data_IF_579459140488
#
_entry.id   IF_579459140488
#
_cell.length_a   1.000
_cell.length_b   1.000
_cell.length_c   1.000
_cell.angle_alpha   90.00
_cell.angle_beta   90.00
_cell.angle_gamma   90.00
#
_symmetry.space_group_name_H-M   'P 1'
#
loop_
_entity.id
_entity.type
_entity.pdbx_description
1 polymer ?
#
# COMPACT_ATOMS: atom_id res chain seq x y z
N UNK A 1 12.57 -19.29 20.03
CA UNK A 1 13.52 -20.51 19.42
C UNK A 1 14.12 -20.02 18.46
N UNK A 2 15.62 -20.55 18.58
CA UNK A 2 16.40 -19.94 17.36
C UNK A 2 16.29 -20.76 16.16
N UNK A 3 16.12 -20.11 15.12
CA UNK A 3 16.27 -20.96 13.96
C UNK A 3 17.51 -20.92 13.02
N UNK A 4 17.95 -21.27 11.96
CA UNK A 4 19.01 -21.65 11.30
C UNK A 4 19.28 -20.05 9.79
N UNK A 5 18.24 -19.53 10.05
CA UNK A 5 17.97 -18.33 9.42
C UNK A 5 17.57 -17.01 9.69
N UNK A 6 17.63 -15.83 9.02
CA UNK A 6 16.98 -14.45 9.24
C UNK A 6 16.00 -14.40 7.77
N UNK A 7 15.28 -13.74 8.07
CA UNK A 7 14.14 -13.20 6.87
C UNK A 7 14.45 -12.04 6.09
N UNK A 8 14.62 -11.76 5.40
CA UNK A 8 15.09 -10.74 4.78
C UNK A 8 13.84 -9.76 4.74
N UNK A 9 13.94 -8.84 3.54
CA UNK A 9 12.40 -8.36 3.21
C UNK A 9 11.30 -8.95 2.47
N UNK A 10 10.29 -8.32 2.66
CA UNK A 10 9.43 -8.68 2.23
C UNK A 10 9.59 -8.93 0.58
N UNK A 11 10.00 -9.68 -0.49
CA UNK A 11 9.80 -9.65 -1.86
C UNK A 11 8.74 -9.39 -2.38
N UNK A 12 8.03 -9.99 -2.27
CA UNK A 12 6.23 -9.77 -2.83
C UNK A 12 5.32 -10.48 -2.12
N UNK A 13 4.12 -9.89 -2.50
CA UNK A 13 2.60 -10.57 -1.92
C UNK A 13 1.77 -10.78 -2.68
N UNK A 14 0.66 -11.34 -2.86
CA UNK A 14 -0.40 -11.79 -3.70
C UNK A 14 -1.94 -10.91 -3.17
N UNK A 15 -2.45 -10.53 -3.96
CA UNK A 15 -4.11 -10.31 -3.72
C UNK A 15 -4.54 -10.70 -4.87
N UNK A 16 -5.93 -11.35 -4.86
CA UNK A 16 -6.89 -11.01 -5.29
C UNK A 16 -8.30 -9.88 -5.34
N UNK A 17 -8.03 -9.19 -6.57
CA UNK A 17 -8.54 -8.52 -7.13
C UNK A 17 -9.81 -8.80 -8.40
N UNK A 18 -10.56 -7.74 -8.57
CA UNK A 18 -11.90 -7.26 -9.18
C UNK A 18 -11.62 -7.90 -10.92
N UNK A 19 -10.29 -7.06 -11.17
CA UNK A 19 -9.89 -6.32 -12.14
C UNK A 19 -8.37 -6.24 -12.24
N UNK A 20 -7.50 -7.59 -12.32
CA UNK A 20 -6.05 -6.63 -12.49
C UNK A 20 -5.63 -5.97 -13.18
N UNK A 21 -6.13 -5.84 -14.58
CA UNK A 21 -5.26 -4.92 -15.54
C UNK A 21 -5.63 -3.59 -14.95
N UNK A 22 -7.03 -3.07 -14.27
CA UNK A 22 -7.47 -1.97 -13.62
C UNK A 22 -6.87 -1.60 -12.12
N UNK A 23 -6.58 -2.75 -11.58
CA UNK A 23 -6.18 -2.53 -10.30
C UNK A 23 -4.26 -2.09 -10.33
N UNK A 24 -4.19 -2.46 -11.67
CA UNK A 24 -2.36 -2.36 -12.18
C UNK A 24 -2.32 -0.63 -12.01
N UNK A 25 -2.94 -0.59 -13.12
CA UNK A 25 -3.20 1.08 -13.39
C UNK A 25 -3.33 2.24 -12.04
N UNK A 26 -4.90 1.76 -11.30
CA UNK A 26 -4.43 2.23 -9.44
C UNK A 26 -3.47 2.65 -8.86
N UNK A 27 -2.31 1.26 -8.92
CA UNK A 27 -1.09 1.27 -8.70
C UNK A 27 -0.12 2.48 -8.93
N UNK A 28 -0.14 2.56 -10.08
CA UNK A 28 0.80 2.76 -11.06
C UNK A 28 0.22 4.47 -10.80
N UNK A 29 -1.14 4.94 -10.91
CA UNK A 29 -1.46 6.32 -10.48
C UNK A 29 -1.33 6.96 -9.08
N UNK A 30 -1.78 6.03 -8.52
CA UNK A 30 -1.65 6.02 -6.92
C UNK A 30 -0.78 5.71 -6.20
N UNK A 31 0.23 4.67 -6.37
CA UNK A 31 1.44 4.88 -5.48
C UNK A 31 2.69 4.71 -6.66
N UNK A 32 2.81 4.91 -7.72
CA UNK A 32 3.84 4.92 -8.79
C UNK A 32 4.63 3.75 -8.90
N UNK A 33 3.79 2.50 -8.84
CA UNK A 33 4.08 1.01 -8.77
C UNK A 33 3.89 0.50 -10.42
N UNK A 34 5.17 0.21 -11.13
CA UNK A 34 4.98 0.13 -12.55
C UNK A 34 4.32 -1.27 -12.67
N UNK A 35 3.53 -1.64 -13.93
CA UNK A 35 3.45 -3.15 -14.13
C UNK A 35 4.80 -3.45 -14.29
N UNK A 36 5.04 -4.82 -14.38
CA UNK A 36 6.10 -5.71 -14.38
C UNK A 36 6.39 -6.72 -15.07
N UNK A 37 5.09 -7.36 -15.64
CA UNK A 37 4.93 -8.92 -16.21
C UNK A 37 3.68 -8.79 -16.16
N UNK A 38 2.84 -9.77 -16.68
CA UNK A 38 1.88 -10.32 -17.22
C UNK A 38 1.90 -11.37 -17.14
N UNK A 39 1.22 -12.29 -16.23
CA UNK A 39 1.07 -13.99 -16.10
C UNK A 39 -0.59 -14.36 -15.90
N UNK A 40 -0.62 -15.85 -16.34
CA UNK A 40 -1.68 -16.35 -16.30
C UNK A 40 -3.27 -15.27 -16.25
N UNK A 41 -4.21 -15.43 -14.85
CA UNK A 41 -4.80 -14.58 -14.95
C UNK A 41 -4.34 -13.52 -13.81
N UNK A 42 -3.11 -12.38 -13.70
CA UNK A 42 -3.09 -11.69 -13.54
C UNK A 42 -1.76 -10.66 -13.94
N UNK A 43 -1.57 -9.83 -12.98
CA UNK A 43 -0.49 -8.21 -13.49
C UNK A 43 -0.03 -8.35 -12.22
N UNK A 44 1.73 -7.87 -12.59
CA UNK A 44 2.59 -7.88 -11.28
C UNK A 44 2.68 -6.67 -11.62
N UNK A 45 2.90 -5.63 -10.54
CA UNK A 45 3.12 -4.35 -10.48
C UNK A 45 4.56 -3.91 -9.47
N UNK A 46 4.98 -3.15 -9.52
CA UNK A 46 6.09 -3.38 -8.49
C UNK A 46 7.15 -2.43 -8.78
N UNK A 47 8.41 -1.78 -7.56
CA UNK A 47 9.43 -0.95 -7.68
C UNK A 47 10.25 -1.81 -7.47
N UNK A 48 11.50 -0.42 -7.22
CA UNK A 48 12.54 -1.27 -6.33
C UNK A 48 12.57 -2.14 -4.97
N UNK A 49 11.97 -1.84 -4.81
CA UNK A 49 11.32 -2.48 -3.19
C UNK A 49 10.32 -3.45 -2.79
N UNK A 50 9.52 -3.93 -3.83
CA UNK A 50 7.98 -3.99 -3.47
C UNK A 50 7.78 -4.76 -5.02
N UNK A 51 6.75 -5.98 -4.96
CA UNK A 51 6.41 -6.39 -5.99
C UNK A 51 4.98 -6.62 -5.30
N UNK A 52 3.91 -6.84 -6.15
CA UNK A 52 2.54 -7.19 -5.82
C UNK A 52 2.17 -7.71 -6.56
N UNK A 53 1.71 -8.91 -6.52
CA UNK A 53 1.44 -9.83 -7.77
C UNK A 53 -0.85 -9.70 -7.38
N UNK A 54 -1.55 -9.22 -8.88
CA UNK A 54 -2.51 -8.94 -8.62
C UNK A 54 -3.27 -10.26 -9.47
N UNK A 55 -4.33 -11.03 -8.79
CA UNK A 55 -5.04 -12.32 -9.16
C UNK A 55 -6.43 -11.71 -9.29
N UNK A 56 -6.74 -12.25 -10.84
CA UNK A 56 -8.05 -11.96 -10.64
C UNK A 56 -8.84 -13.40 -10.15
N UNK A 57 -10.01 -12.20 -9.33
CA UNK A 57 -10.80 -13.19 -7.93
C UNK A 57 -11.45 -12.50 -7.24
N UNK A 58 -12.12 -12.50 -6.09
CA UNK A 58 -13.19 -12.11 -5.79
C UNK A 58 -11.82 -11.13 -4.51
N UNK A 59 -12.03 -9.97 -4.31
CA UNK A 59 -11.29 -9.32 -3.29
C UNK A 59 -11.57 -10.21 -2.13
N UNK A 60 -10.62 -10.42 -0.85
CA UNK A 60 -10.81 -10.30 0.59
C UNK A 60 -10.48 -9.60 1.72
N UNK A 61 -10.46 -8.38 1.39
CA UNK A 61 -9.86 -7.27 2.11
C UNK A 61 -10.06 -7.37 3.43
N UNK A 62 -10.80 -8.30 3.94
CA UNK A 62 -11.03 -8.46 5.81
C UNK A 62 -9.85 -10.11 6.01
N UNK A 63 -9.01 -10.00 5.75
CA UNK A 63 -8.56 -11.37 5.51
C UNK A 63 -7.12 -10.40 6.13
N UNK A 64 -6.87 -9.61 5.92
CA UNK A 64 -5.79 -8.74 5.95
C UNK A 64 -6.34 -7.18 6.50
N UNK A 65 -6.01 -7.12 7.63
CA UNK A 65 -6.29 -5.46 8.45
C UNK A 65 -5.57 -4.67 7.33
N UNK A 66 -4.25 -4.39 7.41
CA UNK A 66 -3.80 -3.70 6.05
C UNK A 66 -2.60 -3.92 5.81
N UNK A 67 -1.81 -2.90 5.13
CA UNK A 67 -0.53 -3.36 4.70
C UNK A 67 0.22 -1.57 4.50
N UNK A 68 1.49 -1.82 5.34
CA UNK A 68 1.89 0.21 5.28
C UNK A 68 3.12 -0.39 4.77
N UNK A 69 3.60 0.80 4.05
CA UNK A 69 4.85 1.36 3.51
C UNK A 69 5.06 2.58 3.91
N UNK A 70 6.34 2.48 4.49
CA UNK A 70 7.43 3.34 4.99
C UNK A 70 7.66 4.46 3.55
N UNK A 71 7.61 5.69 3.96
CA UNK A 71 7.83 6.89 3.53
C UNK A 71 9.07 7.71 4.26
N UNK A 72 10.54 8.52 3.84
CA UNK A 72 11.71 8.81 4.25
C UNK A 72 11.00 9.65 5.76
N UNK A 73 10.14 10.51 5.05
CA UNK A 73 9.97 12.01 6.22
C UNK A 73 8.89 12.72 5.81
N UNK A 74 8.58 13.53 7.03
CA UNK A 74 6.95 14.24 6.99
C UNK A 74 6.43 14.98 5.77
N UNK A 75 7.68 15.46 4.95
CA UNK A 75 7.06 16.11 3.98
C UNK A 75 7.09 15.45 2.79
N UNK A 76 7.69 14.16 2.99
CA UNK A 76 7.49 13.15 1.92
C UNK A 76 5.46 12.96 1.95
N UNK A 77 5.14 12.74 2.89
CA UNK A 77 4.12 11.80 3.71
C UNK A 77 2.76 13.15 3.51
N UNK A 78 3.15 14.37 3.75
CA UNK A 78 2.40 15.74 3.21
C UNK A 78 2.33 15.49 1.77
N UNK A 79 3.26 15.63 0.94
CA UNK A 79 3.41 15.20 -0.29
C UNK A 79 2.21 14.33 -1.32
N UNK A 80 2.88 12.97 -0.35
CA UNK A 80 1.62 11.66 -0.14
C UNK A 80 0.23 11.97 -0.69
N UNK A 81 -0.19 12.43 0.63
CA UNK A 81 -1.53 13.11 1.03
C UNK A 81 -2.13 13.84 -0.04
N UNK A 82 -1.62 14.83 -0.51
CA UNK A 82 -1.67 16.02 -1.41
C UNK A 82 -2.35 15.12 -3.14
N UNK A 83 -1.01 14.37 -3.02
CA UNK A 83 -1.08 13.75 -4.29
C UNK A 83 -2.20 12.13 -4.47
N UNK A 84 -2.79 11.81 -3.27
CA UNK A 84 -4.26 10.72 -3.06
C UNK A 84 -5.15 11.38 -2.87
N UNK A 85 -5.00 12.75 -2.54
CA UNK A 85 -6.39 13.45 -2.07
C UNK A 85 -6.80 14.04 -4.01
N UNK A 86 -5.72 14.63 -4.35
CA UNK A 86 -5.64 14.86 -6.21
C UNK A 86 -6.11 14.06 -7.07
N UNK A 87 -6.51 12.65 -7.02
CA UNK A 87 -6.58 11.63 -7.59
C UNK A 87 -8.09 10.92 -7.18
N UNK A 88 -8.21 11.41 -6.26
CA UNK A 88 -9.58 11.11 -5.82
C UNK A 88 -9.87 9.61 -4.99
N UNK A 89 -8.60 9.36 -4.42
CA UNK A 89 -8.21 8.11 -3.62
C UNK A 89 -9.29 8.21 -2.44
N UNK A 90 -9.79 6.82 -1.98
CA UNK A 90 -10.55 6.73 -0.79
C UNK A 90 -9.99 6.82 0.46
N UNK A 91 -9.67 8.10 1.12
CA UNK A 91 -9.02 8.22 2.26
C UNK A 91 -10.26 8.45 3.75
N UNK A 92 -8.68 8.17 4.58
CA UNK A 92 -9.94 7.77 5.74
C UNK A 92 -9.50 9.43 6.70
N UNK A 93 -10.84 9.44 7.85
CA UNK A 93 -10.44 10.30 8.39
C UNK A 93 -9.84 11.65 7.49
N UNK A 94 -11.13 11.99 6.91
CA UNK A 94 -10.93 13.34 5.30
C UNK A 94 -11.31 14.47 6.91
N UNK A 95 -10.13 15.35 5.79
CA UNK A 95 -9.73 16.68 7.22
C UNK A 95 -9.10 16.42 8.10
N UNK A 96 -7.94 15.38 8.62
CA UNK A 96 -7.58 15.15 9.85
C UNK A 96 -6.49 13.89 9.18
N UNK A 97 -6.31 13.39 8.09
CA UNK A 97 -5.40 12.47 7.37
C UNK A 97 -4.31 11.62 8.25
N UNK A 98 -4.08 12.55 8.28
CA UNK A 98 -2.29 12.27 9.09
C UNK A 98 -2.44 12.20 10.70
N UNK A 99 -2.00 11.46 11.08
CA UNK A 99 -2.25 11.33 12.47
C UNK A 99 -0.88 9.75 13.36
N UNK A 100 -1.23 9.84 14.52
CA UNK A 100 -0.61 8.77 14.63
C UNK A 100 -0.84 7.13 14.28
N UNK A 101 0.20 6.59 13.93
CA UNK A 101 0.23 4.83 13.21
C UNK A 101 -0.59 4.29 14.80
N UNK A 102 -0.75 4.54 15.88
CA UNK A 102 -1.22 3.87 17.13
C UNK A 102 -1.38 4.95 18.28
N UNK A 103 -2.15 4.88 18.72
CA UNK A 103 -2.10 5.62 20.11
C UNK A 103 -0.97 5.48 21.38
N UNK A 104 -0.22 6.49 21.33
CA UNK A 104 1.15 6.77 21.34
C UNK A 104 2.58 6.60 21.12
N UNK A 105 2.29 6.01 19.61
CA UNK A 105 3.15 5.84 18.57
C UNK A 105 3.59 7.64 18.47
N UNK A 106 5.06 7.06 18.31
CA UNK A 106 5.77 8.22 17.55
C UNK A 106 5.68 8.74 15.77
N UNK A 107 5.18 7.44 15.46
CA UNK A 107 5.13 7.35 14.03
C UNK A 107 3.69 7.49 13.68
N UNK A 108 3.91 8.70 12.36
CA UNK A 108 2.63 8.89 11.98
C UNK A 108 2.53 8.55 10.78
N UNK A 109 0.96 8.65 9.98
CA UNK A 109 0.73 7.59 9.03
C UNK A 109 -0.69 8.41 8.63
N UNK A 110 -1.08 7.57 7.25
CA UNK A 110 -2.10 7.90 6.78
C UNK A 110 -3.05 6.56 6.38
N UNK A 111 -4.17 6.68 6.02
CA UNK A 111 -4.63 5.47 5.50
C UNK A 111 -5.66 5.67 4.65
N UNK A 112 -5.90 4.82 3.32
CA UNK A 112 -6.79 4.87 2.34
C UNK A 112 -7.25 3.82 1.66
N UNK A 113 -8.09 3.17 0.92
CA UNK A 113 -8.51 1.82 0.06
C UNK A 113 -8.42 2.26 -1.47
N UNK A 114 -8.39 1.23 -1.60
CA UNK A 114 -8.17 0.74 -3.15
C UNK A 114 -9.46 0.56 -3.70
N UNK A 115 -9.56 0.84 -4.58
CA UNK A 115 -10.95 0.18 -5.54
C UNK A 115 -10.95 -1.48 -5.33
N UNK A 116 -10.71 -2.03 -4.64
CA UNK A 116 -11.31 -2.97 -3.84
C UNK A 116 -11.49 -3.81 -2.52
N UNK A 117 -11.02 -2.64 -1.87
CA UNK A 117 -10.95 -2.31 -0.43
C UNK A 117 -10.24 -3.27 0.30
N UNK A 118 -9.25 -3.05 -0.58
CA UNK A 118 -8.00 -2.93 0.77
C UNK A 118 -7.25 -2.12 1.47
N UNK A 119 -6.35 -2.16 2.49
CA UNK A 119 -6.78 -0.89 3.46
C UNK A 119 -5.49 -0.23 3.47
N UNK A 120 -4.81 0.40 2.83
CA UNK A 120 -3.35 0.78 2.78
C UNK A 120 -2.69 1.77 3.70
N UNK A 121 -1.61 1.50 4.42
CA UNK A 121 -1.35 2.67 5.21
C UNK A 121 0.22 3.02 4.30
N UNK A 122 0.32 4.62 4.39
CA UNK A 122 1.71 5.33 4.43
C UNK A 122 2.10 5.90 6.12
N UNK A 123 3.46 5.31 6.32
CA UNK A 123 3.63 5.59 7.45
C UNK A 123 5.15 6.29 7.29
N UNK A 124 5.35 7.22 8.60
CA UNK A 124 7.25 7.64 8.31
C UNK A 124 7.58 7.18 10.11
N UNK A 125 8.55 6.43 10.62
CA UNK A 125 8.84 6.19 11.75
C UNK A 125 9.90 7.31 12.17
N UNK A 126 8.86 7.32 13.66
CA UNK A 126 9.39 8.41 14.68
C UNK A 126 8.81 9.91 13.82
N UNK A 127 7.80 10.10 13.41
CA UNK A 127 7.20 11.02 13.05
C UNK A 127 8.18 12.48 12.21
N UNK A 128 9.13 12.20 11.70
CA UNK A 128 10.36 13.18 11.16
C UNK A 128 9.98 13.59 9.68
#
# INVERSE_FOLDING_TARGET
>A
MKVPFTLGEVGHFGLAVRDPKKSAKWFERALGLRKEFEFGNGVAVGNDYVTIALFEGNPSPETIDHMSFHLPDMATLRKALAHLKSIGADMEDPGDEIGPEAPGSTNMGLWFHDPDGYRWELSVLGGK
#
